data_IF_401104933547
#
_entry.id   IF_401104933547
#
_cell.length_a   1.000
_cell.length_b   1.000
_cell.length_c   1.000
_cell.angle_alpha   90.00
_cell.angle_beta   90.00
_cell.angle_gamma   90.00
#
_symmetry.space_group_name_H-M   'P 1'
#
loop_
_entity.id
_entity.type
_entity.pdbx_description
1 polymer ?
#
# COMPACT_ATOMS: atom_id res chain seq x y z
N UNK A 1 -21.92 -22.65 1.05
CA UNK A 1 -21.72 -22.91 2.76
C UNK A 1 -21.03 -21.98 3.43
N UNK A 2 -21.50 -20.80 3.84
CA UNK A 2 -20.91 -20.08 5.29
C UNK A 2 -19.83 -20.66 5.77
N UNK A 3 -18.78 -20.40 5.77
CA UNK A 3 -17.42 -21.11 6.90
C UNK A 3 -17.87 -20.49 7.97
N UNK A 4 -17.77 -20.76 9.11
CA UNK A 4 -18.15 -20.48 10.49
C UNK A 4 -16.44 -19.82 10.74
N UNK A 5 -16.62 -18.87 11.52
CA UNK A 5 -15.49 -17.69 11.75
C UNK A 5 -14.01 -18.80 12.23
N UNK A 6 -14.31 -19.58 12.75
CA UNK A 6 -13.13 -21.10 13.49
C UNK A 6 -12.65 -21.54 12.24
N UNK A 7 -13.15 -22.10 11.31
CA UNK A 7 -12.73 -22.63 10.27
C UNK A 7 -11.76 -21.69 8.99
N UNK A 8 -12.11 -20.58 9.05
CA UNK A 8 -11.33 -19.65 8.33
C UNK A 8 -9.82 -19.57 8.54
N UNK A 9 -9.35 -19.88 7.23
CA UNK A 9 -7.61 -19.90 7.28
C UNK A 9 -7.00 -18.55 6.97
N UNK A 10 -6.52 -17.77 7.94
CA UNK A 10 -5.81 -16.42 7.65
C UNK A 10 -4.57 -16.53 7.52
N UNK A 11 -4.14 -15.70 6.49
CA UNK A 11 -2.91 -15.57 6.52
C UNK A 11 -2.38 -13.96 6.45
N UNK A 12 -0.66 -13.49 6.83
CA UNK A 12 -0.72 -12.03 7.49
C UNK A 12 0.81 -12.39 6.40
N UNK A 13 0.51 -11.53 5.50
CA UNK A 13 1.73 -10.73 4.80
C UNK A 13 2.34 -9.78 5.39
N UNK A 14 4.07 -9.96 5.69
CA UNK A 14 4.59 -8.86 6.62
C UNK A 14 5.69 -8.94 5.46
N UNK A 15 6.18 -7.42 4.92
CA UNK A 15 7.10 -7.60 3.67
C UNK A 15 8.35 -6.54 4.79
N UNK A 16 9.04 -7.35 4.71
CA UNK A 16 10.76 -6.83 5.35
C UNK A 16 11.56 -6.11 4.09
N UNK A 17 12.06 -5.37 4.35
CA UNK A 17 13.25 -4.82 3.72
C UNK A 17 13.77 -3.75 4.20
N UNK A 18 15.05 -4.59 5.00
CA UNK A 18 16.50 -3.73 5.64
C UNK A 18 15.53 -3.20 7.17
N UNK A 19 14.83 -4.23 7.77
CA UNK A 19 13.96 -4.06 9.07
C UNK A 19 13.66 -4.63 9.68
N UNK A 20 14.70 -5.88 10.02
CA UNK A 20 14.42 -7.04 10.61
C UNK A 20 13.89 -6.94 11.79
N UNK A 21 14.54 -6.14 12.71
CA UNK A 21 14.06 -5.37 14.20
C UNK A 21 12.50 -5.19 14.16
N UNK A 22 12.56 -4.29 13.66
CA UNK A 22 11.02 -4.00 13.40
C UNK A 22 10.18 -5.09 12.89
N UNK A 23 10.23 -6.15 11.87
CA UNK A 23 9.76 -7.06 11.28
C UNK A 23 9.39 -8.00 12.84
N UNK A 24 10.25 -8.29 13.66
CA UNK A 24 10.30 -9.12 14.43
C UNK A 24 9.30 -8.88 15.74
N UNK A 25 9.11 -7.26 16.00
CA UNK A 25 8.37 -6.50 17.05
C UNK A 25 6.69 -6.89 16.52
N UNK A 26 6.44 -6.75 14.96
CA UNK A 26 5.17 -7.03 13.91
C UNK A 26 4.82 -8.55 14.75
N UNK A 27 5.36 -9.35 14.45
CA UNK A 27 5.33 -10.90 15.09
C UNK A 27 5.42 -10.85 16.11
N UNK A 28 5.54 -10.13 16.72
CA UNK A 28 5.23 -10.45 18.53
C UNK A 28 4.30 -9.89 19.14
N UNK A 29 3.95 -8.81 18.36
CA UNK A 29 2.78 -8.36 18.28
C UNK A 29 1.82 -8.69 17.88
N UNK A 30 1.59 -9.42 16.74
CA UNK A 30 0.57 -10.09 16.47
C UNK A 30 0.55 -11.74 17.28
N UNK A 31 1.69 -12.19 17.76
CA UNK A 31 1.18 -13.51 18.48
C UNK A 31 0.92 -12.98 19.98
N UNK A 32 0.90 -11.72 20.14
CA UNK A 32 0.00 -11.11 21.62
C UNK A 32 -1.28 -11.55 21.29
N UNK A 33 -1.38 -11.21 20.31
CA UNK A 33 -3.08 -10.74 20.41
C UNK A 33 -3.86 -11.83 19.75
N UNK A 34 -3.39 -12.79 18.94
CA UNK A 34 -4.21 -12.91 17.77
C UNK A 34 -3.84 -14.83 18.46
N UNK A 35 -4.27 -16.00 17.77
CA UNK A 35 -4.40 -16.91 17.43
C UNK A 35 -4.68 -17.96 16.98
N UNK A 36 -4.92 -18.19 15.70
CA UNK A 36 -5.43 -18.63 14.34
C UNK A 36 -5.04 -17.74 12.86
N UNK A 37 -4.07 -18.19 12.90
CA UNK A 37 -3.12 -17.71 11.64
C UNK A 37 -1.65 -18.25 10.94
N UNK A 38 -1.27 -17.61 9.55
CA UNK A 38 0.07 -18.38 9.72
C UNK A 38 0.59 -16.81 9.50
N UNK A 39 1.87 -16.65 9.47
CA UNK A 39 2.23 -15.32 8.82
C UNK A 39 3.26 -15.81 7.85
N UNK A 40 3.49 -14.79 6.81
CA UNK A 40 4.77 -14.65 5.68
C UNK A 40 5.19 -13.77 5.75
N UNK A 41 6.22 -13.77 6.65
CA UNK A 41 7.82 -13.16 5.82
C UNK A 41 8.21 -13.13 4.90
N UNK A 42 8.32 -11.90 3.88
CA UNK A 42 8.65 -11.70 3.10
C UNK A 42 10.00 -10.63 3.01
N UNK A 43 10.96 -11.36 2.70
CA UNK A 43 12.34 -10.46 2.74
C UNK A 43 12.52 -9.82 1.04
N UNK A 44 12.22 -8.67 0.78
CA UNK A 44 12.40 -8.07 -0.19
C UNK A 44 13.62 -8.14 -0.59
N UNK A 45 14.67 -8.93 -0.94
CA UNK A 45 16.03 -9.16 -1.25
C UNK A 45 16.78 -8.03 -0.55
N UNK A 46 16.71 -8.21 0.92
CA UNK A 46 17.35 -6.93 1.98
C UNK A 46 18.85 -7.27 1.84
N UNK A 47 19.69 -6.00 1.48
CA UNK A 47 20.96 -5.44 1.43
C UNK A 47 21.97 -5.74 2.57
N UNK A 48 21.07 -5.56 3.69
CA UNK A 48 21.84 -6.50 4.96
C UNK A 48 21.56 -7.13 5.07
N UNK A 49 21.89 -7.60 6.76
CA UNK A 49 21.56 -8.80 7.56
C UNK A 49 20.34 -9.41 8.38
N UNK A 50 18.95 -8.59 7.50
CA UNK A 50 17.62 -8.63 8.17
C UNK A 50 17.46 -10.19 7.57
N UNK A 51 17.99 -10.99 6.35
CA UNK A 51 17.10 -12.24 6.00
C UNK A 51 18.18 -13.28 7.10
N UNK A 52 19.25 -13.27 7.39
CA UNK A 52 19.88 -14.13 8.15
C UNK A 52 19.14 -13.85 9.46
N UNK A 53 19.18 -12.64 9.87
CA UNK A 53 18.19 -12.25 10.99
C UNK A 53 17.07 -13.01 11.26
N UNK A 54 15.97 -12.93 10.28
CA UNK A 54 14.83 -13.21 10.18
C UNK A 54 14.82 -14.97 10.28
N UNK A 55 15.72 -15.64 9.86
CA UNK A 55 15.84 -16.74 9.26
C UNK A 55 16.24 -17.28 10.69
N UNK A 56 17.02 -16.97 11.43
CA UNK A 56 17.57 -17.13 12.65
C UNK A 56 16.99 -17.49 13.91
N UNK A 57 16.06 -16.34 13.77
CA UNK A 57 14.99 -15.82 14.51
C UNK A 57 13.63 -17.15 14.58
N UNK A 58 13.48 -17.24 13.15
CA UNK A 58 12.02 -17.63 12.71
C UNK A 58 11.86 -19.57 12.06
N UNK A 59 12.87 -19.81 11.52
CA UNK A 59 13.07 -20.67 10.65
C UNK A 59 12.13 -22.08 11.53
N UNK A 60 12.59 -22.30 13.25
CA UNK A 60 11.67 -23.19 13.51
C UNK A 60 9.96 -23.37 13.58
N UNK A 61 10.03 -21.92 13.36
CA UNK A 61 7.83 -21.68 14.07
C UNK A 61 7.03 -22.23 12.90
N UNK A 62 6.49 -22.88 13.35
CA UNK A 62 5.31 -23.51 12.33
C UNK A 62 3.80 -22.44 11.81
N UNK A 63 4.14 -21.58 12.46
CA UNK A 63 3.03 -20.75 11.97
C UNK A 63 3.63 -19.23 11.40
N UNK A 64 5.26 -19.81 10.92
CA UNK A 64 5.97 -18.94 9.89
C UNK A 64 6.36 -19.21 8.28
N UNK A 65 6.13 -18.71 7.73
CA UNK A 65 6.47 -19.04 6.27
C UNK A 65 7.11 -18.13 5.65
N UNK A 66 8.72 -18.30 5.56
CA UNK A 66 10.02 -17.26 5.40
C UNK A 66 10.11 -17.12 3.90
N UNK A 67 10.00 -16.47 3.22
CA UNK A 67 10.17 -16.16 1.50
C UNK A 67 10.92 -15.43 1.31
N UNK A 68 12.17 -15.28 0.38
CA UNK A 68 13.02 -14.58 0.01
C UNK A 68 12.88 -14.06 -1.21
N UNK A 69 12.66 -13.06 -2.00
CA UNK A 69 12.46 -12.35 -2.89
C UNK A 69 13.75 -12.22 -3.68
N UNK A 70 13.65 -12.71 -5.53
CA UNK A 70 15.04 -12.85 -5.87
C UNK A 70 15.58 -11.20 -6.22
N UNK A 71 15.00 -10.07 -5.67
CA UNK A 71 15.53 -9.10 -6.36
C UNK A 71 14.53 -8.00 -5.17
N UNK A 72 14.52 -6.55 -4.80
CA UNK A 72 13.75 -5.78 -4.76
C UNK A 72 13.28 -4.73 -5.41
N UNK A 73 11.65 -5.68 -5.59
CA UNK A 73 10.57 -5.16 -6.08
C UNK A 73 9.72 -4.54 -6.12
N UNK A 74 9.93 -3.73 -5.03
CA UNK A 74 9.68 -2.57 -4.29
C UNK A 74 8.30 -3.81 -3.63
N UNK A 75 7.28 -2.66 -3.25
CA UNK A 75 5.92 -2.70 -2.52
C UNK A 75 5.28 -4.06 -2.78
N UNK A 76 4.28 -3.74 -4.24
CA UNK A 76 3.56 -4.50 -4.53
C UNK A 76 4.50 -5.90 -5.17
N UNK A 77 5.29 -5.47 -5.60
CA UNK A 77 6.15 -6.89 -6.17
C UNK A 77 5.94 -7.83 -4.67
N UNK A 78 6.66 -7.58 -3.77
CA UNK A 78 7.30 -8.07 -2.38
C UNK A 78 5.86 -8.73 -2.02
N UNK A 79 4.80 -7.80 -1.31
CA UNK A 79 3.39 -8.31 -1.36
C UNK A 79 2.99 -9.22 -2.19
N UNK A 80 2.77 -9.07 -3.79
CA UNK A 80 2.22 -10.44 -4.11
C UNK A 80 2.85 -11.99 -4.20
N UNK A 81 4.58 -12.00 -3.47
CA UNK A 81 5.15 -12.94 -3.43
C UNK A 81 3.84 -13.34 -1.91
N UNK A 82 3.81 -13.04 -1.17
CA UNK A 82 3.16 -13.38 0.14
C UNK A 82 1.86 -14.01 -0.18
N UNK A 83 1.00 -13.01 -0.76
CA UNK A 83 0.00 -13.28 -1.33
C UNK A 83 -0.09 -14.53 -2.24
N UNK A 84 0.80 -14.65 -3.44
CA UNK A 84 0.51 -16.04 -3.94
C UNK A 84 0.67 -17.31 -3.26
N UNK A 85 2.04 -17.15 -1.72
CA UNK A 85 1.82 -18.26 -1.43
C UNK A 85 0.67 -18.44 -0.01
N UNK A 86 -0.05 -17.23 0.32
CA UNK A 86 -1.07 -17.40 0.82
C UNK A 86 -2.33 -17.94 0.12
N UNK A 87 -2.49 -17.79 -1.24
CA UNK A 87 -3.28 -18.57 -2.02
C UNK A 87 -3.07 -19.66 -2.21
N UNK A 88 -1.73 -20.60 -2.15
CA UNK A 88 -1.88 -21.51 -2.78
C UNK A 88 -1.78 -22.65 -1.40
N UNK A 89 -1.39 -22.08 0.01
CA UNK A 89 -1.66 -22.58 1.46
C UNK A 89 -3.37 -22.64 1.45
N UNK A 90 -4.24 -21.94 0.46
CA UNK A 90 -6.32 -22.00 0.18
C UNK A 90 -6.38 -20.95 1.59
N UNK A 91 -5.58 -20.21 2.15
CA UNK A 91 -6.10 -19.09 2.61
C UNK A 91 -7.31 -18.64 2.19
N UNK A 92 -8.32 -18.18 3.32
CA UNK A 92 -9.51 -17.70 2.96
C UNK A 92 -9.74 -16.31 3.22
N UNK A 93 -8.58 -15.58 4.12
CA UNK A 93 -8.41 -13.80 4.24
C UNK A 93 -6.85 -13.86 4.52
N UNK A 94 -6.96 -12.32 3.73
CA UNK A 94 -5.16 -12.32 3.91
C UNK A 94 -4.84 -10.41 3.98
N UNK A 95 -4.13 -10.52 5.53
CA UNK A 95 -3.82 -9.03 5.37
C UNK A 95 -2.44 -8.74 5.46
N UNK A 96 -2.71 -7.65 4.96
CA UNK A 96 -1.28 -7.08 4.63
C UNK A 96 -1.01 -6.34 5.42
N UNK A 97 0.52 -6.49 5.68
CA UNK A 97 1.21 -5.38 7.26
C UNK A 97 2.25 -5.41 6.75
N UNK A 98 2.77 -3.91 7.25
CA UNK A 98 3.96 -3.35 6.92
C UNK A 98 4.86 -3.89 8.24
N UNK A 99 6.17 -3.99 8.06
CA UNK A 99 7.06 -4.50 8.77
C UNK A 99 6.80 -3.83 10.88
N UNK A 100 6.47 -2.06 10.70
CA UNK A 100 6.78 -1.14 11.55
C UNK A 100 5.23 -0.94 12.16
N UNK A 101 4.14 -1.97 12.05
CA UNK A 101 3.01 -2.08 12.77
C UNK A 101 3.09 -2.96 14.00
N UNK A 102 2.54 -2.56 15.16
CA UNK A 102 2.59 -2.91 16.28
C UNK A 102 1.01 -3.21 16.39
N UNK A 103 0.26 -4.34 16.97
CA UNK A 103 -1.09 -4.63 17.30
C UNK A 103 -1.18 -3.83 18.78
N UNK A 104 -2.49 -3.69 19.31
CA UNK A 104 -2.87 -2.84 20.05
C UNK A 104 -4.21 -3.84 20.63
N UNK A 105 -4.68 -4.65 19.68
CA UNK A 105 -5.81 -5.75 20.43
C UNK A 105 -5.93 -6.60 19.44
N UNK A 106 -7.16 -7.36 19.83
CA UNK A 106 -7.35 -8.53 18.42
C UNK A 106 -7.88 -7.97 17.03
N UNK A 107 -6.54 -7.24 16.49
CA UNK A 107 -7.16 -5.94 15.21
C UNK A 107 -7.84 -7.08 14.70
N UNK A 108 -6.88 -8.28 13.74
CA UNK A 108 -7.24 -9.02 12.86
C UNK A 108 -9.13 -9.73 12.66
N UNK A 109 -8.61 -10.42 14.17
CA UNK A 109 -10.19 -11.01 14.56
C UNK A 109 -11.15 -10.28 14.36
N UNK A 110 -11.27 -8.52 15.16
CA UNK A 110 -12.35 -8.09 14.52
C UNK A 110 -12.63 -7.08 13.35
N UNK A 111 -11.47 -7.77 12.62
CA UNK A 111 -11.65 -6.70 11.12
C UNK A 111 -12.22 -8.11 10.56
N UNK A 112 -11.53 -9.51 10.87
CA UNK A 112 -12.44 -10.28 10.14
C UNK A 112 -13.43 -10.53 10.25
N UNK A 113 -14.05 -10.61 11.67
CA UNK A 113 -15.62 -10.63 11.74
C UNK A 113 -16.14 -9.62 11.09
N UNK A 114 -15.72 -8.10 10.67
CA UNK A 114 -16.81 -7.58 10.21
C UNK A 114 -16.39 -7.59 8.82
N UNK A 115 -15.56 -7.43 8.31
CA UNK A 115 -15.72 -8.45 6.91
C UNK A 115 -16.60 -9.12 6.36
N UNK A 116 -16.47 -9.98 6.93
CA UNK A 116 -17.58 -11.22 7.14
C UNK A 116 -19.13 -11.09 6.70
N UNK A 117 -19.39 -9.90 8.21
CA UNK A 117 -20.69 -9.28 8.10
C UNK A 117 -20.93 -8.29 6.92
N UNK A 118 -19.98 -8.02 6.44
CA UNK A 118 -20.11 -7.09 4.89
C UNK A 118 -19.39 -7.16 3.55
N UNK A 119 -20.52 -8.43 2.91
CA UNK A 119 -20.18 -8.83 1.85
C UNK A 119 -19.76 -8.16 0.60
N UNK A 120 -20.50 -6.80 0.67
CA UNK A 120 -20.26 -5.71 0.00
C UNK A 120 -19.02 -5.35 -0.50
N UNK A 121 -18.24 -4.86 1.13
CA UNK A 121 -16.59 -4.64 1.13
C UNK A 121 -16.31 -5.39 0.40
N UNK A 122 -14.51 -5.36 0.21
CA UNK A 122 -13.66 -5.84 -0.48
C UNK A 122 -12.23 -5.94 0.67
N UNK A 123 -11.92 -4.59 1.05
CA UNK A 123 -11.06 -4.10 2.01
C UNK A 123 -11.38 -4.23 3.12
N UNK A 124 -11.00 -3.99 4.56
CA UNK A 124 -10.97 -3.89 5.57
C UNK A 124 -9.88 -3.36 6.45
N UNK A 125 -9.49 -2.24 6.78
CA UNK A 125 -8.43 -1.60 7.70
C UNK A 125 -9.17 -1.54 9.44
N UNK A 126 -8.16 -1.44 10.01
CA UNK A 126 -7.75 -0.94 11.46
C UNK A 126 -7.72 0.59 11.50
N UNK A 127 -8.13 1.52 12.82
CA UNK A 127 -7.57 2.30 13.21
C UNK A 127 -6.27 2.42 13.47
N UNK A 128 -5.55 3.31 12.71
CA UNK A 128 -3.84 3.47 13.35
C UNK A 128 -3.90 4.89 13.77
N UNK A 129 -3.17 4.10 15.17
CA UNK A 129 -2.31 6.06 16.02
C UNK A 129 -1.13 5.96 15.88
N UNK A 130 -0.85 7.11 16.15
CA UNK A 130 0.03 7.49 16.51
C UNK A 130 0.93 7.09 18.33
N UNK A 131 1.69 7.76 18.53
CA UNK A 131 2.51 7.95 19.93
C UNK A 131 1.83 8.08 20.75
N UNK A 132 0.80 9.05 20.45
CA UNK A 132 -0.09 9.61 21.36
C UNK A 132 -1.41 9.06 21.39
N UNK A 133 -1.57 8.06 21.07
CA UNK A 133 -2.98 7.66 20.83
C UNK A 133 -3.78 8.13 19.93
N UNK A 134 -3.60 9.06 19.08
CA UNK A 134 -4.34 9.83 18.49
C UNK A 134 -4.72 8.84 16.89
N UNK A 135 -5.69 8.95 16.43
CA UNK A 135 -6.30 8.28 14.95
C UNK A 135 -5.39 9.24 14.03
N UNK A 136 -4.54 8.40 13.35
CA UNK A 136 -3.96 9.29 12.24
C UNK A 136 -3.91 8.39 11.04
N UNK A 137 -4.00 9.46 9.31
CA UNK A 137 -4.82 8.93 8.27
C UNK A 137 -4.63 6.91 8.19
N UNK A 138 -6.54 7.32 8.17
CA UNK A 138 -6.85 5.69 8.32
C UNK A 138 -7.08 5.65 6.84
N UNK A 139 -7.59 6.58 6.01
CA UNK A 139 -8.12 5.67 4.75
C UNK A 139 -7.97 7.05 3.61
N UNK A 140 -8.01 6.69 2.69
CA UNK A 140 -7.84 7.50 1.05
C UNK A 140 -8.80 7.19 -0.09
N UNK A 141 -9.49 8.35 -0.31
CA UNK A 141 -10.68 8.35 -1.19
C UNK A 141 -9.93 8.55 -2.75
N UNK A 142 -10.69 7.99 -3.57
CA UNK A 142 -10.02 7.90 -4.98
C UNK A 142 -9.27 9.31 -6.15
N UNK A 143 -8.20 9.53 -5.93
CA UNK A 143 -7.57 10.88 -6.63
C UNK A 143 -8.02 11.02 -8.02
N UNK A 144 -8.09 12.07 -8.33
CA UNK A 144 -8.83 12.39 -9.30
C UNK A 144 -7.74 13.75 -9.84
N UNK A 145 -7.70 13.88 -11.20
CA UNK A 145 -6.73 14.47 -12.00
C UNK A 145 -6.90 16.04 -11.27
N UNK A 146 -7.82 16.24 -10.98
CA UNK A 146 -8.42 17.32 -10.61
C UNK A 146 -7.33 18.17 -9.06
N UNK A 147 -7.72 16.44 -7.92
CA UNK A 147 -7.11 16.58 -6.90
C UNK A 147 -5.55 16.58 -7.15
N UNK A 148 -4.81 15.85 -8.08
CA UNK A 148 -3.84 15.86 -8.47
C UNK A 148 -3.07 17.29 -8.77
N UNK A 149 -3.41 18.09 -9.79
CA UNK A 149 -2.95 19.40 -9.91
C UNK A 149 -3.38 20.24 -8.76
N UNK A 150 -4.21 20.18 -8.02
CA UNK A 150 -4.52 21.12 -6.83
C UNK A 150 -3.20 20.52 -5.76
N UNK A 151 -3.15 19.52 -5.60
CA UNK A 151 -1.91 19.08 -4.65
C UNK A 151 -0.23 19.09 -5.06
N UNK A 152 0.01 19.77 -6.48
CA UNK A 152 1.05 20.29 -6.81
C UNK A 152 1.44 21.95 -6.64
N UNK A 153 2.74 21.66 -6.52
CA UNK A 153 3.17 23.48 -6.33
C UNK A 153 2.83 24.53 -8.06
N UNK A 154 2.37 25.51 -7.84
CA UNK A 154 2.60 26.43 -6.88
C UNK A 154 0.81 26.48 -6.36
N UNK A 155 -0.15 25.06 -6.82
CA UNK A 155 -1.26 25.10 -6.38
C UNK A 155 -1.30 24.74 -4.46
N UNK A 156 -0.68 24.19 -4.52
CA UNK A 156 -0.71 23.05 -3.19
C UNK A 156 -0.65 24.36 -1.94
N UNK A 157 -0.43 25.38 -2.55
CA UNK A 157 -0.01 26.66 -1.58
C UNK A 157 -1.18 27.87 -1.53
N UNK A 158 -2.18 26.89 -2.25
CA UNK A 158 -3.90 28.42 -1.87
C UNK A 158 -4.35 27.45 -1.30
N UNK A 159 -4.98 27.99 -0.07
CA UNK A 159 -5.55 27.19 1.09
C UNK A 159 -6.94 27.08 0.56
N UNK A 160 -7.61 27.09 -0.56
CA UNK A 160 -8.92 26.54 -1.14
C UNK A 160 -8.32 25.61 -2.31
N UNK A 161 -7.60 25.10 -2.49
CA UNK A 161 -7.06 24.07 -3.33
C UNK A 161 -6.53 22.74 -2.22
N UNK A 162 -5.85 23.51 -1.35
CA UNK A 162 -5.68 22.61 -0.37
C UNK A 162 -6.66 21.68 0.53
N UNK A 163 -7.55 22.61 0.95
CA UNK A 163 -8.95 21.94 1.50
C UNK A 163 -9.32 21.08 0.82
N UNK A 164 -9.36 20.71 -0.43
CA UNK A 164 -9.87 20.13 -1.48
C UNK A 164 -9.32 18.84 -1.61
N UNK A 165 -7.78 18.90 -1.62
CA UNK A 165 -6.98 17.68 -1.41
C UNK A 165 -6.79 16.95 -0.01
N UNK A 166 -7.36 17.48 1.28
CA UNK A 166 -7.22 17.17 2.65
C UNK A 166 -9.02 16.47 2.77
N UNK A 167 -10.06 16.86 1.65
CA UNK A 167 -11.00 16.36 1.95
C UNK A 167 -10.89 14.72 1.52
N UNK A 168 -9.73 14.28 0.48
CA UNK A 168 -9.79 12.80 0.24
C UNK A 168 -9.60 12.20 1.44
N UNK A 169 -9.02 12.64 2.53
CA UNK A 169 -8.54 11.39 3.89
C UNK A 169 -10.02 12.50 5.20
N UNK A 170 -10.89 12.92 4.93
CA UNK A 170 -12.21 13.36 5.54
C UNK A 170 -12.73 12.05 5.67
N UNK A 171 -12.24 11.53 7.10
CA UNK A 171 -12.95 10.18 7.39
C UNK A 171 -13.36 10.33 8.99
N UNK A 172 -14.85 9.92 8.81
CA UNK A 172 -15.79 10.20 10.27
C UNK A 172 -14.94 9.11 11.27
N UNK A 173 -14.61 9.49 12.44
CA UNK A 173 -13.88 9.06 13.44
C UNK A 173 -15.25 8.63 14.35
N UNK A 174 -16.37 9.15 14.32
CA UNK A 174 -17.44 8.97 15.71
C UNK A 174 -18.37 7.92 15.17
N UNK A 175 -18.01 6.81 14.59
CA UNK A 175 -19.22 5.57 14.18
C UNK A 175 -17.65 4.40 14.17
N UNK A 176 -18.60 3.23 14.76
CA UNK A 176 -17.39 2.01 14.81
C UNK A 176 -17.05 1.65 13.65
N UNK A 177 -17.58 1.84 12.42
CA UNK A 177 -17.14 1.04 11.79
C UNK A 177 -17.67 2.56 10.37
N UNK A 178 -17.14 2.69 9.21
CA UNK A 178 -17.39 3.70 8.19
C UNK A 178 -17.12 2.89 7.20
N UNK A 179 -18.08 2.78 5.81
CA UNK A 179 -17.84 2.14 4.90
C UNK A 179 -17.73 3.14 3.46
N UNK A 180 -16.58 3.04 2.72
CA UNK A 180 -16.91 4.13 1.83
C UNK A 180 -16.21 3.64 0.39
N UNK A 181 -16.12 4.67 -0.41
CA UNK A 181 -15.42 4.39 -1.97
C UNK A 181 -13.87 5.14 -1.55
N UNK A 182 -12.95 4.17 -1.89
CA UNK A 182 -11.62 4.72 -1.10
C UNK A 182 -10.52 3.07 -1.02
N UNK A 183 -9.89 3.65 -0.19
CA UNK A 183 -9.02 2.17 0.14
C UNK A 183 -8.65 2.92 2.17
N UNK A 184 -8.37 1.81 2.91
CA UNK A 184 -8.00 1.77 4.31
C UNK A 184 -6.02 2.11 3.96
N UNK A 185 -5.57 2.46 5.11
CA UNK A 185 -4.15 2.58 5.18
C UNK A 185 -3.25 1.84 4.60
N UNK A 186 -2.10 2.00 3.21
CA UNK A 186 -1.71 0.62 2.69
C UNK A 186 -0.71 0.19 3.66
N UNK A 187 -0.93 0.36 5.31
CA UNK A 187 -0.05 0.37 6.49
C UNK A 187 -0.56 -1.02 7.19
N UNK A 188 -1.56 -1.36 6.76
CA UNK A 188 -2.38 -2.46 7.60
C UNK A 188 -3.74 -2.59 7.00
N UNK A 189 -4.21 -3.66 5.98
CA UNK A 189 -5.49 -4.04 5.66
C UNK A 189 -5.62 -5.12 5.31
N UNK A 190 -7.37 -5.85 5.52
CA UNK A 190 -7.63 -7.02 5.45
C UNK A 190 -8.37 -7.30 3.91
N UNK A 191 -8.31 -8.57 3.21
CA UNK A 191 -8.95 -8.54 2.16
C UNK A 191 -9.39 -9.82 1.91
N UNK A 192 -9.99 -10.29 1.18
CA UNK A 192 -10.73 -11.98 1.13
C UNK A 192 -9.58 -12.55 0.18
N UNK A 193 -9.42 -13.76 0.02
CA UNK A 193 -8.45 -14.24 -1.25
C UNK A 193 -9.29 -14.25 -2.35
N UNK A 194 -10.22 -14.69 -2.70
CA UNK A 194 -11.12 -14.58 -3.60
C UNK A 194 -11.15 -13.27 -4.06
N UNK A 195 -11.16 -12.01 -3.31
CA UNK A 195 -11.29 -10.91 -3.92
C UNK A 195 -9.81 -10.72 -4.66
N UNK A 196 -8.78 -10.72 -3.74
CA UNK A 196 -7.38 -10.54 -4.68
C UNK A 196 -6.90 -11.23 -5.93
N UNK A 197 -7.93 -12.27 -5.88
CA UNK A 197 -7.69 -13.03 -7.14
C UNK A 197 -8.55 -12.32 -8.63
N UNK A 198 -9.64 -11.57 -7.85
CA UNK A 198 -10.66 -11.01 -8.82
C UNK A 198 -10.13 -9.60 -9.31
N UNK A 199 -9.35 -8.75 -8.76
CA UNK A 199 -8.78 -7.69 -8.86
C UNK A 199 -7.29 -7.71 -9.21
N UNK A 200 -6.63 -8.91 -9.33
CA UNK A 200 -5.34 -9.59 -10.02
C UNK A 200 -3.95 -9.05 -9.23
N UNK A 201 -4.29 -9.00 -8.02
CA UNK A 201 -3.22 -8.82 -6.95
C UNK A 201 -2.43 -6.70 -6.86
N UNK A 202 -1.86 -7.19 -6.35
CA UNK A 202 -1.02 -5.52 -6.43
C UNK A 202 -0.58 -5.48 -8.27
N UNK A 203 -0.52 -3.75 -8.77
CA UNK A 203 0.23 -3.99 -9.51
C UNK A 203 1.81 -3.36 -9.62
N UNK A 204 2.71 -4.41 -10.43
CA UNK A 204 3.80 -4.24 -10.17
C UNK A 204 4.80 -3.64 -10.51
N UNK A 205 3.68 -2.65 -11.99
CA UNK A 205 4.53 -1.49 -12.67
C UNK A 205 4.95 -0.29 -11.87
N UNK A 206 4.39 -0.51 -10.34
CA UNK A 206 5.03 1.20 -9.43
C UNK A 206 5.67 0.07 -8.26
N UNK A 207 6.90 0.88 -8.50
CA UNK A 207 8.06 0.10 -7.50
C UNK A 207 7.30 0.47 -6.02
N UNK A 208 6.83 1.99 -5.58
CA UNK A 208 6.52 2.16 -4.01
C UNK A 208 5.70 3.73 -4.19
N UNK A 209 4.86 3.77 -3.58
CA UNK A 209 3.53 4.97 -3.33
C UNK A 209 2.55 4.63 -4.89
N UNK A 210 1.26 5.33 -4.80
CA UNK A 210 -0.07 4.63 -5.78
C UNK A 210 -0.30 3.53 -5.88
N UNK A 211 0.35 2.68 -5.10
CA UNK A 211 -0.69 1.28 -5.00
C UNK A 211 -1.64 1.00 -4.24
N UNK A 212 -2.08 1.76 -3.16
CA UNK A 212 -3.31 2.33 -2.77
C UNK A 212 -4.15 2.46 -3.51
N UNK A 213 -3.84 3.80 -4.54
CA UNK A 213 -4.48 4.40 -5.35
C UNK A 213 -5.24 3.53 -6.53
N UNK A 214 -4.12 2.70 -6.92
CA UNK A 214 -4.43 1.93 -7.80
C UNK A 214 -5.25 0.73 -7.74
N UNK A 215 -5.20 0.26 -6.11
CA UNK A 215 -6.40 -0.31 -5.71
C UNK A 215 -8.02 -0.21 -5.39
N UNK A 216 -7.59 1.26 -4.92
CA UNK A 216 -8.58 1.93 -5.36
C UNK A 216 -9.97 1.95 -6.80
N UNK A 217 -8.35 2.13 -7.71
CA UNK A 217 -9.57 2.37 -9.45
C UNK A 217 -10.14 0.24 -8.88
N UNK A 218 -9.51 -0.63 -9.08
CA UNK A 218 -9.56 -1.81 -9.37
C UNK A 218 -11.27 -2.51 -8.34
N UNK A 219 -10.93 -1.71 -7.22
CA UNK A 219 -12.21 -1.88 -6.05
C UNK A 219 -13.33 -1.23 -6.71
N UNK A 220 -13.13 0.45 -7.42
CA UNK A 220 -13.95 0.83 -8.19
C UNK A 220 -14.79 0.16 -9.77
N UNK A 221 -14.06 -0.46 -10.23
CA UNK A 221 -14.45 -1.35 -11.52
C UNK A 221 -15.04 -2.36 -11.08
N UNK A 222 -14.86 -2.72 -9.97
CA UNK A 222 -15.83 -4.14 -9.38
C UNK A 222 -17.30 -3.80 -8.20
N UNK A 223 -17.43 -2.26 -8.25
CA UNK A 223 -18.84 -1.92 -7.28
C UNK A 223 -18.38 -1.64 -5.91
N UNK A 224 -17.05 -1.98 -5.84
CA UNK A 224 -17.19 -2.94 -4.47
C UNK A 224 -16.18 -1.52 -3.57
N UNK A 225 -16.69 -1.69 -1.72
CA UNK A 225 -15.81 -0.37 -0.80
C UNK A 225 -15.24 -0.90 -0.49
N UNK A 226 -14.56 -0.07 0.69
CA UNK A 226 -13.63 -0.21 1.69
C UNK A 226 -14.61 -0.46 3.09
N UNK A 227 -14.15 -0.54 4.19
CA UNK A 227 -14.31 -0.44 5.24
C UNK A 227 -13.15 -0.23 6.44
N UNK A 228 -13.37 0.77 7.31
CA UNK A 228 -12.84 0.75 8.69
C UNK A 228 -13.48 0.69 10.02
N UNK A 229 -12.63 -0.61 10.45
CA UNK A 229 -13.64 -0.65 11.89
C UNK A 229 -12.48 0.16 13.14
N UNK A 230 -12.95 1.16 13.98
CA UNK A 230 -12.07 2.01 14.56
C UNK A 230 -12.16 0.60 16.01
N UNK A 231 -12.70 -0.18 16.13
CA UNK A 231 -12.58 -1.18 17.51
C UNK A 231 -11.11 -2.12 16.87
N UNK A 232 -10.92 -2.26 15.80
CA UNK A 232 -9.50 -3.04 15.57
C UNK A 232 -8.80 -1.67 15.62
N UNK A 233 -7.07 -1.92 15.98
CA UNK A 233 -6.63 -1.07 16.56
C UNK A 233 -4.72 -1.69 16.64
N UNK A 234 -3.89 -0.60 15.37
CA UNK A 234 -3.03 -0.84 15.25
C UNK A 234 -2.06 0.72 15.47
N UNK A 235 -1.07 0.22 16.18
CA UNK A 235 0.33 1.47 16.24
C UNK A 235 1.12 1.43 15.11
N UNK A 236 1.45 2.42 14.18
CA UNK A 236 2.59 2.71 12.82
C UNK A 236 3.44 3.25 13.42
N UNK A 237 5.27 2.92 13.55
CA UNK A 237 5.54 3.97 13.79
C UNK A 237 6.28 4.47 12.65
N UNK A 238 5.84 5.05 11.64
CA UNK A 238 6.28 5.90 11.18
C UNK A 238 7.25 5.33 10.35
N UNK A 239 7.46 4.73 9.29
CA UNK A 239 8.55 4.84 7.80
C UNK A 239 9.36 5.60 8.19
N UNK A 240 10.48 3.89 8.91
CA UNK A 240 11.78 3.45 9.64
C UNK A 240 12.23 3.09 7.92
N UNK A 241 11.93 2.19 6.84
CA UNK A 241 12.83 2.30 5.80
C UNK A 241 13.01 3.24 4.73
N UNK A 242 11.91 4.25 4.51
CA UNK A 242 12.30 4.97 3.35
C UNK A 242 12.30 6.26 4.15
N UNK A 243 13.02 6.80 5.53
CA UNK A 243 13.68 7.91 5.65
C UNK A 243 15.01 7.71 5.81
N UNK A 244 15.23 6.35 5.31
CA UNK A 244 16.88 5.57 4.91
C UNK A 244 17.23 6.31 3.34
N UNK A 245 16.05 6.28 2.78
CA UNK A 245 16.12 5.92 1.20
C UNK A 245 16.81 7.40 0.62
N UNK A 246 16.94 8.94 1.08
CA UNK A 246 16.89 10.45 0.82
C UNK A 246 15.81 10.49 -0.68
N UNK A 247 15.60 11.56 0.02
CA UNK A 247 14.30 12.58 -0.72
C UNK A 247 14.44 12.47 -2.16
N UNK A 248 15.65 12.31 -3.02
CA UNK A 248 15.53 12.33 -4.27
C UNK A 248 15.32 10.97 -5.11
N UNK A 249 15.61 9.69 -3.70
CA UNK A 249 15.06 8.32 -4.34
C UNK A 249 13.58 8.53 -4.42
N UNK A 250 12.84 8.96 -3.27
CA UNK A 250 11.30 9.04 -2.98
C UNK A 250 10.97 9.56 -3.68
N UNK A 251 11.22 10.75 -4.15
CA UNK A 251 10.50 11.62 -5.56
C UNK A 251 10.89 10.81 -6.73
N UNK A 252 11.92 10.10 -7.07
CA UNK A 252 11.46 9.57 -7.90
C UNK A 252 11.13 8.39 -8.59
N UNK A 253 10.46 7.98 -7.01
CA UNK A 253 9.73 6.80 -7.46
C UNK A 253 8.46 7.17 -7.66
N UNK A 254 7.92 7.96 -6.57
CA UNK A 254 6.44 8.91 -6.46
C UNK A 254 6.03 9.18 -7.54
N UNK A 255 6.66 10.30 -7.98
CA UNK A 255 6.49 10.93 -9.50
C UNK A 255 6.55 9.87 -11.27
N UNK A 256 7.47 8.99 -11.05
CA UNK A 256 6.52 7.71 -11.85
C UNK A 256 5.74 7.16 -11.71
N UNK A 257 5.41 6.20 -10.36
CA UNK A 257 4.09 5.68 -10.31
C UNK A 257 3.01 6.95 -10.14
N UNK A 258 2.85 7.68 -9.82
CA UNK A 258 1.84 9.03 -9.85
C UNK A 258 1.64 9.15 -11.62
N UNK A 259 2.66 9.38 -11.88
CA UNK A 259 2.46 9.40 -13.76
C UNK A 259 2.13 7.87 -14.13
N UNK A 260 2.41 6.98 -13.84
CA UNK A 260 1.51 5.72 -14.51
C UNK A 260 0.37 5.47 -14.15
N UNK A 261 0.26 5.81 -12.63
CA UNK A 261 -1.57 5.52 -12.37
C UNK A 261 -2.20 6.82 -13.27
N UNK A 262 -2.07 7.53 -13.11
CA UNK A 262 -2.66 9.02 -14.23
C UNK A 262 -2.59 8.53 -15.94
N UNK A 263 -1.97 7.72 -15.82
CA UNK A 263 -1.81 7.54 -17.48
C UNK A 263 -2.60 6.23 -17.72
N UNK A 264 -2.60 4.89 -17.10
CA UNK A 264 -3.47 3.70 -17.02
C UNK A 264 -4.83 4.11 -16.30
N UNK A 265 -4.46 3.94 -15.20
CA UNK A 265 -5.79 3.95 -14.55
C UNK A 265 -7.04 4.99 -14.56
N UNK A 266 -6.24 6.18 -14.73
CA UNK A 266 -7.33 7.75 -15.49
C UNK A 266 -7.34 8.07 -16.56
N UNK A 267 -6.67 6.49 -17.24
CA UNK A 267 -6.91 6.97 -18.83
C UNK A 267 -6.93 8.40 -19.08
N UNK A 268 -5.80 9.23 -19.17
CA UNK A 268 -5.79 10.56 -20.17
C UNK A 268 -5.20 10.49 -20.98
N UNK A 269 -6.18 11.37 -21.86
CA UNK A 269 -5.54 11.89 -23.48
C UNK A 269 -4.26 11.82 -23.79
N UNK A 270 -3.54 11.94 -24.95
CA UNK A 270 -2.09 12.19 -25.27
C UNK A 270 -1.81 13.60 -25.04
N UNK A 271 -2.87 14.35 -24.96
CA UNK A 271 -2.54 15.40 -24.81
C UNK A 271 -2.26 16.13 -23.45
N UNK A 272 -2.82 15.65 -22.82
CA UNK A 272 -3.09 15.71 -21.07
C UNK A 272 -1.44 15.29 -20.96
N UNK A 273 -1.64 14.16 -21.16
CA UNK A 273 0.15 13.21 -20.76
C UNK A 273 0.99 14.38 -21.11
N UNK A 274 0.64 14.72 -22.11
CA UNK A 274 2.03 15.32 -22.99
C UNK A 274 2.54 16.75 -22.10
N UNK A 275 1.47 17.44 -21.89
CA UNK A 275 1.46 18.75 -20.44
C UNK A 275 2.26 18.17 -19.14
N UNK A 276 1.62 16.85 -18.61
CA UNK A 276 2.41 16.14 -17.64
C UNK A 276 3.98 16.05 -17.55
N UNK A 277 4.08 15.26 -18.57
CA UNK A 277 5.47 14.89 -18.92
C UNK A 277 6.38 16.08 -19.02
N UNK A 278 6.17 17.42 -19.79
CA UNK A 278 6.39 18.64 -19.94
C UNK A 278 6.86 19.30 -18.04
N UNK A 279 5.64 18.98 -17.95
CA UNK A 279 6.03 19.77 -16.30
C UNK A 279 6.84 18.90 -15.41
N UNK A 280 6.50 17.52 -14.76
CA UNK A 280 7.69 16.65 -14.34
C UNK A 280 9.23 17.32 -15.06
N UNK A 281 9.32 16.94 -16.47
CA UNK A 281 10.93 16.82 -16.63
C UNK A 281 11.25 18.54 -16.60
N UNK A 282 10.42 19.16 -16.78
CA UNK A 282 11.06 20.85 -16.18
C UNK A 282 11.28 20.87 -15.17
N UNK A 283 10.63 20.57 -14.15
CA UNK A 283 10.40 20.44 -12.96
C UNK A 283 11.85 19.46 -12.09
N UNK A 284 11.94 18.34 -12.81
CA UNK A 284 13.23 17.31 -12.40
C UNK A 284 14.33 18.09 -12.87
N UNK A 285 14.40 18.43 -14.08
CA UNK A 285 15.65 19.78 -14.75
C UNK A 285 16.22 20.97 -13.45
N UNK A 286 15.41 21.79 -13.25
CA UNK A 286 15.37 22.96 -12.13
C UNK A 286 15.55 22.17 -10.42
N UNK A 287 15.36 20.96 -10.25
CA UNK A 287 16.01 20.09 -9.67
C UNK A 287 17.08 19.72 -9.48
N UNK A 288 17.87 19.29 -10.54
CA UNK A 288 18.95 18.80 -10.85
C UNK A 288 19.89 19.77 -10.97
N UNK A 289 19.40 20.97 -11.27
CA UNK A 289 20.36 22.19 -11.05
C UNK A 289 20.94 22.47 -9.25
N UNK A 290 19.93 22.36 -8.74
CA UNK A 290 20.28 22.65 -7.26
C UNK A 290 20.97 21.55 -6.67
N UNK A 291 20.87 20.13 -6.66
CA UNK A 291 21.01 19.17 -6.12
C UNK A 291 22.12 18.24 -7.04
N UNK A 292 22.69 17.43 -6.77
CA UNK A 292 23.47 15.94 -7.37
C UNK A 292 22.66 15.06 -7.05
N UNK A 293 22.37 14.96 -6.66
CA UNK A 293 21.24 14.02 -6.06
C UNK A 293 20.13 13.47 -7.17
N UNK A 294 19.10 14.52 -7.54
CA UNK A 294 18.23 14.76 -8.58
C UNK A 294 19.03 14.84 -10.17
N UNK A 295 20.50 14.98 -10.45
CA UNK A 295 21.45 15.32 -11.24
C UNK A 295 21.59 13.75 -11.63
N UNK A 296 21.69 12.93 -10.65
CA UNK A 296 22.33 11.86 -10.81
C UNK A 296 21.14 10.94 -11.54
N UNK A 297 19.68 10.88 -10.90
CA UNK A 297 18.59 10.31 -11.54
C UNK A 297 18.23 10.41 -12.55
N UNK A 298 18.95 11.82 -13.54
CA UNK A 298 18.02 12.46 -14.63
C UNK A 298 17.99 12.14 -15.80
N UNK A 299 18.85 11.72 -15.94
CA UNK A 299 18.75 10.52 -17.14
C UNK A 299 18.00 9.46 -17.16
N UNK A 300 17.54 8.64 -16.22
CA UNK A 300 16.74 7.48 -15.44
C UNK A 300 15.17 7.88 -15.70
N UNK A 301 15.32 9.33 -15.13
CA UNK A 301 14.10 10.04 -14.87
C UNK A 301 13.32 10.30 -16.11
N UNK A 302 13.99 11.02 -16.84
CA UNK A 302 13.90 11.29 -18.18
C UNK A 302 13.21 10.01 -19.08
N UNK A 303 13.75 9.04 -19.33
CA UNK A 303 13.59 7.83 -20.11
C UNK A 303 12.93 6.95 -19.51
N UNK A 304 12.53 6.88 -18.07
CA UNK A 304 11.15 6.49 -16.94
C UNK A 304 9.55 7.25 -18.06
N UNK A 305 10.31 8.35 -18.05
CA UNK A 305 8.70 8.86 -18.47
C UNK A 305 8.45 9.33 -19.69
N UNK A 306 9.60 9.18 -20.23
CA UNK A 306 9.33 8.96 -21.70
C UNK A 306 8.60 7.64 -22.37
N UNK A 307 8.88 6.82 -21.60
CA UNK A 307 8.41 5.17 -21.60
C UNK A 307 7.08 5.41 -21.52
N UNK A 308 6.46 5.95 -20.16
CA UNK A 308 5.30 6.31 -20.18
C UNK A 308 4.70 6.90 -20.76
N UNK A 309 5.04 8.09 -21.57
CA UNK A 309 4.19 8.65 -22.35
C UNK A 309 3.82 8.03 -23.64
N UNK A 310 4.78 7.23 -24.01
CA UNK A 310 4.93 6.43 -25.47
C UNK A 310 4.27 4.87 -25.18
N UNK A 311 3.37 4.23 -24.03
CA UNK A 311 3.31 3.52 -23.22
C UNK A 311 1.65 3.19 -24.67
N UNK A 312 1.31 2.29 -25.53
CA UNK A 312 -0.19 1.99 -25.52
C UNK A 312 -1.00 1.45 -24.05
N UNK A 313 -2.06 2.06 -23.91
CA UNK A 313 -2.53 1.36 -22.24
C UNK A 313 -3.63 0.62 -23.10
N UNK A 314 -4.14 0.16 -22.14
CA UNK A 314 -5.42 -1.39 -22.40
C UNK A 314 -6.27 -0.31 -21.82
N UNK A 315 -6.96 -1.00 -22.96
CA UNK A 315 -8.46 0.19 -22.82
C UNK A 315 -10.05 -0.96 -22.06
N UNK A 316 -9.20 -1.98 -21.87
CA UNK A 316 -10.43 -2.77 -21.59
C UNK A 316 -10.55 -2.39 -19.70
N UNK A 317 -9.44 -2.01 -18.96
CA UNK A 317 -9.67 -1.77 -17.68
C UNK A 317 -11.21 -0.76 -17.18
N UNK A 318 -11.78 -0.41 -18.16
CA UNK A 318 -12.86 0.03 -18.25
C UNK A 318 -14.46 -0.47 -17.66
N UNK A 319 -14.31 -1.59 -17.74
CA UNK A 319 -15.08 -2.62 -17.20
C UNK A 319 -15.51 -2.66 -16.25
#
# INVERSE_FOLDING_TARGET
MEKNMTSLKTGIVILNYNTSEETKKCVYSIRKFEKQYTIYIVDNCSSDHSWDDLYHTFHNDHDIVLLRASRNGGYSYGNNIGITKCLEDNCDIIYIVNSDIELLNSAFTIMTKTLINNPHCMIIGPSVVDNHGNEVQLAKKKLTLRNFIYGRHPFCNISFFKKKVDRLYDIPVNQRFFIFQGMASGCCFGIRATDFKQIHYFDENVFLYYEEDILICKLASHERKAIIDHDAKVWHKESVSTKKSGFAFIRYHRWNSVTYYLYEYLQLNFFIRTLIFIWNTVTWLLLSIRSRTYRELLHDFIKKQTKLLFKRYDTSIKK
#
